data_IF_565456846385
#
_entry.id   IF_565456846385
#
_cell.length_a   1.000
_cell.length_b   1.000
_cell.length_c   1.000
_cell.angle_alpha   90.00
_cell.angle_beta   90.00
_cell.angle_gamma   90.00
#
_symmetry.space_group_name_H-M   'P 1'
#
loop_
_entity.id
_entity.type
_entity.pdbx_description
1 polymer ?
#
# COMPACT_ATOMS: atom_id res chain seq x y z
N UNK A 1 27.00 -11.02 -35.90
CA UNK A 1 26.61 -11.07 -35.57
C UNK A 1 26.56 -10.21 -35.17
N UNK A 2 25.83 -10.58 -34.91
CA UNK A 2 25.26 -10.29 -33.84
C UNK A 2 25.14 -10.73 -33.23
N UNK A 3 24.77 -10.27 -32.46
CA UNK A 3 24.04 -10.22 -31.56
C UNK A 3 23.17 -10.16 -30.74
N UNK A 4 22.46 -10.79 -30.19
CA UNK A 4 21.64 -10.74 -29.85
C UNK A 4 21.28 -9.65 -28.42
N UNK A 5 20.40 -9.16 -28.16
CA UNK A 5 20.22 -8.47 -27.53
C UNK A 5 20.13 -9.01 -26.60
N UNK A 6 20.49 -8.92 -26.16
CA UNK A 6 19.46 -9.22 -24.43
C UNK A 6 18.24 -9.23 -24.67
N UNK A 7 18.12 -9.68 -23.92
CA UNK A 7 16.91 -9.97 -23.21
C UNK A 7 16.19 -8.92 -22.51
N UNK A 8 16.43 -8.75 -23.22
CA UNK A 8 15.57 -8.89 -22.43
C UNK A 8 15.17 -8.50 -21.47
N UNK A 9 14.63 -8.13 -21.93
CA UNK A 9 13.67 -8.76 -21.15
C UNK A 9 13.47 -9.19 -20.88
N UNK A 10 13.20 -8.78 -20.66
CA UNK A 10 12.22 -9.29 -19.60
C UNK A 10 11.23 -8.86 -20.32
N UNK A 11 11.42 -8.96 -20.75
CA UNK A 11 10.82 -8.35 -20.63
C UNK A 11 9.55 -8.37 -20.20
N UNK A 12 9.83 -8.42 -20.72
CA UNK A 12 8.60 -9.09 -20.64
C UNK A 12 7.96 -8.81 -20.63
N UNK A 13 7.68 -8.72 -20.98
CA UNK A 13 7.11 -8.97 -20.88
C UNK A 13 6.39 -9.29 -21.21
N UNK A 14 6.44 -9.27 -21.42
CA UNK A 14 5.99 -8.98 -21.73
C UNK A 14 5.11 -9.02 -21.44
N UNK A 15 4.61 -9.43 -21.53
CA UNK A 15 3.76 -9.52 -21.42
C UNK A 15 3.01 -9.38 -21.11
N UNK A 16 2.85 -9.20 -21.46
CA UNK A 16 2.05 -9.33 -21.01
C UNK A 16 1.69 -8.90 -20.49
N UNK A 17 1.63 -9.23 -20.61
CA UNK A 17 1.39 -9.19 -19.44
C UNK A 17 1.00 -8.90 -19.01
N UNK A 18 1.17 -8.68 -19.90
CA UNK A 18 0.74 -8.19 -18.81
C UNK A 18 -0.04 -7.70 -18.55
N UNK A 19 -0.01 -8.17 -17.77
CA UNK A 19 -0.30 -8.44 -17.23
C UNK A 19 0.10 -7.39 -15.75
N UNK A 20 -0.75 -7.02 -15.87
CA UNK A 20 0.08 -5.88 -14.55
C UNK A 20 0.23 -6.81 -13.74
N UNK A 21 2.07 -6.21 -13.20
CA UNK A 21 2.16 -7.20 -11.78
C UNK A 21 2.29 -6.13 -10.78
N UNK A 22 1.08 -6.38 -9.69
CA UNK A 22 0.95 -5.97 -8.82
C UNK A 22 2.33 -5.93 -7.94
N UNK A 23 3.18 -4.68 -7.41
CA UNK A 23 4.56 -4.86 -6.97
C UNK A 23 4.03 -5.53 -5.02
N UNK A 24 4.79 -6.41 -4.74
CA UNK A 24 4.36 -6.94 -3.73
C UNK A 24 4.87 -5.55 -2.38
N UNK A 25 4.61 -4.48 -2.52
CA UNK A 25 5.32 -3.81 -1.23
C UNK A 25 4.07 -2.78 -1.18
N UNK A 26 4.28 -2.42 0.14
CA UNK A 26 3.49 -1.63 0.94
C UNK A 26 3.67 -0.27 1.50
N UNK A 27 3.33 0.49 1.11
CA UNK A 27 3.85 1.96 1.82
C UNK A 27 2.71 2.46 3.06
N UNK A 28 3.19 2.26 4.32
CA UNK A 28 2.12 2.43 5.33
C UNK A 28 3.32 3.53 5.83
N UNK A 29 1.70 4.68 6.18
CA UNK A 29 1.69 5.66 6.03
C UNK A 29 1.12 6.30 7.31
N UNK A 30 1.62 6.25 8.91
CA UNK A 30 1.62 5.99 10.30
C UNK A 30 2.52 6.43 10.97
N UNK A 31 2.72 6.69 11.82
CA UNK A 31 3.22 7.03 13.59
C UNK A 31 3.08 6.05 14.53
N UNK A 32 2.13 5.12 14.17
CA UNK A 32 1.81 4.03 15.42
C UNK A 32 2.95 2.75 15.30
N UNK A 33 3.94 2.55 16.10
CA UNK A 33 4.78 1.67 16.27
C UNK A 33 4.09 0.00 16.35
N UNK A 34 2.54 0.38 17.01
CA UNK A 34 2.32 -1.11 17.01
C UNK A 34 1.52 -1.26 15.38
N UNK A 35 1.20 -0.55 14.78
CA UNK A 35 1.01 -1.00 13.24
C UNK A 35 1.99 -1.30 12.57
N UNK A 36 3.12 -0.74 12.87
CA UNK A 36 4.38 -0.92 11.64
C UNK A 36 4.71 -2.57 12.11
N UNK A 37 5.01 -3.09 13.55
CA UNK A 37 5.24 -3.77 13.84
C UNK A 37 4.14 -5.08 13.29
N UNK A 38 3.34 -4.59 13.66
CA UNK A 38 2.44 -6.20 12.66
C UNK A 38 2.63 -6.08 11.12
N UNK A 39 2.31 -4.45 10.53
CA UNK A 39 2.94 -5.42 9.57
C UNK A 39 4.55 -5.47 9.09
N UNK A 40 5.36 -5.62 10.04
CA UNK A 40 6.48 -6.34 9.95
C UNK A 40 6.48 -7.65 9.54
N UNK A 41 5.56 -7.96 11.02
CA UNK A 41 5.68 -9.61 11.42
C UNK A 41 4.66 -10.10 10.21
N UNK A 42 4.07 -9.38 9.08
CA UNK A 42 3.46 -10.51 8.23
C UNK A 42 3.57 -10.08 7.03
N UNK A 43 4.64 -8.93 6.71
CA UNK A 43 5.69 -9.43 5.88
C UNK A 43 6.35 -10.29 6.10
N UNK A 44 7.03 -10.53 6.90
CA UNK A 44 8.10 -11.56 6.85
C UNK A 44 7.30 -12.59 6.92
N UNK A 45 5.96 -13.02 7.28
CA UNK A 45 5.62 -14.13 7.17
C UNK A 45 4.99 -14.42 5.32
N UNK A 46 4.92 -13.52 4.93
CA UNK A 46 3.82 -13.78 3.35
C UNK A 46 5.13 -12.91 2.13
N UNK A 47 6.13 -12.68 2.56
CA UNK A 47 7.20 -12.23 1.87
C UNK A 47 7.02 -10.93 0.63
N UNK A 48 6.03 -10.20 1.68
CA UNK A 48 6.52 -8.82 0.87
C UNK A 48 7.07 -7.69 1.43
N UNK A 49 7.15 -6.50 1.07
CA UNK A 49 8.03 -5.20 1.72
C UNK A 49 6.84 -4.84 1.84
N UNK A 50 7.64 -4.12 3.22
CA UNK A 50 7.28 -2.49 4.09
C UNK A 50 7.77 -1.66 4.44
N UNK A 51 7.33 0.01 3.72
CA UNK A 51 8.39 0.92 3.81
C UNK A 51 7.24 2.00 4.84
N UNK A 52 7.87 2.40 5.82
CA UNK A 52 6.83 3.21 6.09
C UNK A 52 6.97 4.90 6.14
N UNK A 53 6.35 5.94 6.36
CA UNK A 53 6.16 7.33 6.68
C UNK A 53 5.59 7.95 7.90
N UNK A 54 5.80 8.34 8.18
CA UNK A 54 5.61 8.87 9.81
C UNK A 54 4.89 10.12 9.36
N UNK A 55 4.86 11.27 7.91
CA UNK A 55 4.13 12.18 7.69
C UNK A 55 3.52 12.05 6.28
N UNK A 56 2.47 13.10 6.11
CA UNK A 56 2.78 13.11 4.39
C UNK A 56 3.57 13.08 3.30
N UNK A 57 4.56 14.61 4.12
CA UNK A 57 5.37 14.84 3.04
C UNK A 57 6.69 13.71 3.06
N UNK A 58 7.14 12.82 4.03
CA UNK A 58 7.12 11.63 3.75
C UNK A 58 6.92 10.62 3.17
N UNK A 59 5.64 10.21 2.79
CA UNK A 59 5.17 9.32 1.85
C UNK A 59 5.13 10.02 0.87
N UNK A 60 5.09 11.32 0.61
CA UNK A 60 5.16 12.09 -0.76
C UNK A 60 6.08 11.34 -1.76
N UNK A 61 7.18 11.78 -0.67
CA UNK A 61 8.52 11.04 -1.40
C UNK A 61 8.48 9.79 -1.57
N UNK A 62 8.49 8.84 -0.70
CA UNK A 62 8.56 7.40 -1.29
C UNK A 62 7.22 6.94 -2.02
N UNK A 63 6.19 7.83 -2.54
CA UNK A 63 5.65 7.28 -3.60
C UNK A 63 6.17 7.84 -4.94
N UNK A 64 6.95 8.95 -4.50
CA UNK A 64 7.52 8.90 -6.55
C UNK A 64 9.25 8.44 -6.50
N UNK A 65 9.63 7.89 -5.06
CA UNK A 65 10.96 7.15 -5.93
C UNK A 65 10.20 5.60 -5.99
N UNK A 66 9.17 5.14 -5.60
CA UNK A 66 8.55 3.47 -6.09
C UNK A 66 7.13 3.55 -5.44
N UNK A 67 6.30 3.23 -6.68
CA UNK A 67 5.49 2.71 -6.58
C UNK A 67 4.82 1.87 -6.02
N UNK A 68 4.31 1.78 -4.60
CA UNK A 68 3.86 0.51 -3.96
C UNK A 68 2.41 -0.25 -4.82
N UNK A 69 2.56 -1.50 -4.43
CA UNK A 69 1.14 -2.50 -4.46
C UNK A 69 0.15 -2.19 -3.96
N UNK A 70 0.46 -1.63 -2.53
CA UNK A 70 -0.76 -1.20 -1.66
C UNK A 70 -0.43 0.02 -0.77
N UNK A 71 -1.56 0.95 -0.72
CA UNK A 71 -0.93 2.08 0.72
C UNK A 71 -1.81 1.72 1.56
N UNK A 72 -1.34 2.00 2.79
CA UNK A 72 -1.70 1.70 4.13
C UNK A 72 -1.49 3.09 4.74
N UNK A 73 -3.39 3.84 5.61
CA UNK A 73 -2.67 5.22 5.61
C UNK A 73 -3.51 5.02 6.98
N UNK A 74 -3.28 5.72 8.10
CA UNK A 74 -3.62 5.60 9.17
C UNK A 74 -4.22 6.83 9.72
N UNK A 75 -5.42 6.60 10.05
CA UNK A 75 -6.42 7.96 10.19
C UNK A 75 -6.02 8.39 11.59
N UNK A 76 -5.75 7.96 12.25
CA UNK A 76 -5.57 8.48 13.76
C UNK A 76 -3.99 9.48 13.80
N UNK A 77 -3.74 9.75 12.85
CA UNK A 77 -2.34 10.47 12.98
C UNK A 77 -2.62 11.62 13.40
N UNK A 78 -1.69 12.45 14.00
CA UNK A 78 -2.31 13.84 14.13
C UNK A 78 -2.76 14.84 13.12
N UNK A 79 -3.71 16.05 13.89
CA UNK A 79 -3.89 16.90 12.85
C UNK A 79 -4.78 16.04 11.10
N UNK A 80 -5.38 14.91 11.94
CA UNK A 80 -5.72 14.64 10.04
C UNK A 80 -4.87 14.19 9.27
N UNK A 81 -3.60 13.85 9.01
CA UNK A 81 -2.83 13.88 8.16
C UNK A 81 -3.02 12.69 7.68
N UNK A 82 -3.64 11.81 8.00
CA UNK A 82 -4.10 10.65 6.86
C UNK A 82 -5.21 11.19 5.83
N UNK A 83 -6.13 11.27 6.37
CA UNK A 83 -7.48 12.19 6.18
C UNK A 83 -6.87 12.77 4.44
N UNK A 84 -5.86 13.80 5.26
CA UNK A 84 -5.72 14.85 4.14
C UNK A 84 -4.72 14.15 3.13
N UNK A 85 -3.99 13.13 3.43
CA UNK A 85 -3.17 12.46 2.54
C UNK A 85 -4.04 12.07 1.55
N UNK A 86 -4.95 11.12 1.84
CA UNK A 86 -5.52 10.14 0.89
C UNK A 86 -6.59 11.39 0.22
N UNK A 87 -7.12 12.41 0.63
CA UNK A 87 -7.92 13.24 -0.45
C UNK A 87 -6.81 13.67 -1.34
N UNK A 88 -5.83 14.28 -1.07
CA UNK A 88 -4.53 14.98 -1.68
C UNK A 88 -4.37 13.86 -2.96
N UNK A 89 -3.91 12.51 -2.42
CA UNK A 89 -4.05 11.14 -3.11
C UNK A 89 -4.56 10.95 -4.52
N UNK A 90 -6.44 11.06 -3.82
CA UNK A 90 -7.18 10.82 -5.06
C UNK A 90 -7.30 11.70 -6.27
N UNK A 91 -6.70 13.36 -5.66
CA UNK A 91 -6.49 14.15 -7.00
C UNK A 91 -5.12 13.82 -7.73
N UNK A 92 -4.32 13.20 -7.58
CA UNK A 92 -3.18 12.91 -8.26
C UNK A 92 -2.96 11.80 -9.17
N UNK A 93 -1.36 11.87 -9.72
CA UNK A 93 -0.94 10.69 -10.63
C UNK A 93 -1.31 9.35 -9.89
N UNK A 94 -1.11 9.38 -8.51
CA UNK A 94 -1.08 7.69 -7.68
C UNK A 94 -2.63 7.70 -7.16
N UNK A 95 -3.69 8.12 -7.95
CA UNK A 95 -5.34 7.81 -7.56
C UNK A 95 -5.60 6.29 -7.80
N UNK A 96 -5.09 5.25 -8.91
CA UNK A 96 -5.28 4.19 -9.04
C UNK A 96 -4.65 3.39 -7.87
N UNK A 97 -3.65 3.51 -7.15
CA UNK A 97 -3.09 2.77 -6.27
C UNK A 97 -4.18 2.25 -5.48
N UNK A 98 -4.17 0.59 -4.90
CA UNK A 98 -5.05 0.19 -4.03
C UNK A 98 -4.67 1.11 -2.36
N UNK A 99 -5.93 1.30 -1.60
CA UNK A 99 -5.73 1.49 -0.94
C UNK A 99 -6.00 1.23 0.13
N UNK A 100 -5.66 1.09 1.83
CA UNK A 100 -6.80 0.26 2.77
C UNK A 100 -6.14 1.75 4.26
N UNK A 101 -7.40 1.61 4.97
CA UNK A 101 -7.31 2.47 6.22
C UNK A 101 -7.23 1.62 7.06
N UNK A 102 -6.40 2.63 8.65
CA UNK A 102 -6.74 2.13 9.30
C UNK A 102 -6.92 2.90 10.56
N UNK A 103 -8.11 2.22 11.59
CA UNK A 103 -8.39 3.16 12.92
C UNK A 103 -8.29 2.60 14.15
N UNK A 104 -8.24 3.27 14.99
CA UNK A 104 -8.90 3.35 16.41
C UNK A 104 -10.41 3.22 16.73
N UNK A 105 -10.33 4.47 15.92
CA UNK A 105 -12.51 4.87 15.96
C UNK A 105 -13.42 3.63 15.55
N UNK A 106 -14.42 3.81 15.68
CA UNK A 106 -15.37 2.95 15.31
C UNK A 106 -16.50 3.54 15.08
N UNK A 107 -16.12 4.75 14.29
CA UNK A 107 -17.16 5.81 13.89
C UNK A 107 -17.38 4.95 12.97
N UNK A 108 -18.81 4.47 12.15
CA UNK A 108 -19.31 4.13 10.84
C UNK A 108 -18.88 5.01 9.96
N UNK A 109 -18.81 6.03 10.07
CA UNK A 109 -18.96 7.17 8.54
C UNK A 109 -17.44 7.44 8.22
N UNK A 110 -16.44 7.17 9.27
CA UNK A 110 -15.04 6.67 8.09
C UNK A 110 -14.81 5.90 7.18
N UNK A 111 -15.41 5.11 7.25
CA UNK A 111 -15.60 3.95 5.78
C UNK A 111 -16.10 5.27 4.86
N UNK A 112 -17.16 5.60 4.72
CA UNK A 112 -17.92 6.28 3.54
C UNK A 112 -16.72 7.47 3.36
N UNK A 113 -16.14 7.76 4.69
CA UNK A 113 -15.89 9.36 4.18
C UNK A 113 -14.13 9.30 3.74
N UNK A 114 -13.42 7.24 3.63
CA UNK A 114 -12.10 7.64 3.04
C UNK A 114 -12.35 6.79 1.70
N UNK A 115 -13.71 6.08 1.59
CA UNK A 115 -13.79 5.51 0.45
C UNK A 115 -12.70 4.67 0.31
N UNK A 116 -12.72 3.71 1.08
CA UNK A 116 -11.83 2.71 1.31
C UNK A 116 -11.75 1.79 2.29
N UNK A 117 -11.48 0.21 2.04
CA UNK A 117 -11.94 -0.37 3.59
C UNK A 117 -10.54 -0.06 4.64
N UNK A 118 -11.28 -0.28 5.45
CA UNK A 118 -10.90 0.17 6.57
C UNK A 118 -11.05 -0.55 7.78
N UNK A 119 -9.95 -0.95 8.36
CA UNK A 119 -9.39 -1.91 9.32
C UNK A 119 -9.27 -1.33 10.77
N UNK A 120 -9.41 -2.46 11.79
CA UNK A 120 -9.62 -1.38 13.00
C UNK A 120 -8.22 -2.10 14.14
N UNK A 121 -8.10 -1.06 14.67
CA UNK A 121 -7.00 -1.71 15.91
C UNK A 121 -7.59 -1.82 17.03
N UNK A 122 -6.49 -2.65 17.59
CA UNK A 122 -5.46 -2.98 17.69
C UNK A 122 -5.16 -4.17 16.71
N UNK A 123 -5.76 -5.06 16.43
CA UNK A 123 -5.49 -6.35 15.71
C UNK A 123 -5.19 -6.28 14.52
N UNK A 124 -6.11 -4.95 13.52
CA UNK A 124 -6.06 -5.16 12.13
C UNK A 124 -6.62 -5.98 11.55
N UNK A 125 -7.62 -6.72 12.30
CA UNK A 125 -8.95 -8.13 11.52
C UNK A 125 -9.00 -7.68 10.12
N UNK A 126 -8.64 -8.80 9.34
CA UNK A 126 -8.80 -9.05 7.79
C UNK A 126 -7.99 -8.22 7.38
N UNK A 127 -7.08 -7.89 7.74
CA UNK A 127 -6.21 -7.32 6.74
C UNK A 127 -5.29 -8.21 5.89
N UNK A 128 -4.28 -9.21 6.79
CA UNK A 128 -3.49 -9.94 6.25
C UNK A 128 -4.32 -10.77 5.28
N UNK A 129 -5.49 -11.04 5.48
CA UNK A 129 -6.41 -11.68 4.39
C UNK A 129 -6.60 -10.84 3.34
N UNK A 130 -6.92 -9.19 3.58
CA UNK A 130 -6.96 -8.53 2.49
C UNK A 130 -5.44 -8.32 1.88
N UNK A 131 -4.23 -8.10 2.28
CA UNK A 131 -3.40 -7.89 1.44
C UNK A 131 -2.79 -9.76 0.79
N UNK A 132 -3.12 -10.80 1.34
CA UNK A 132 -2.56 -12.16 0.76
C UNK A 132 -3.47 -11.94 -0.36
N UNK A 133 -5.18 -11.81 -0.46
CA UNK A 133 -5.55 -11.59 -2.12
C UNK A 133 -5.21 -10.46 -3.00
N UNK A 134 -4.49 -9.72 -2.52
CA UNK A 134 -3.93 -8.54 -3.67
C UNK A 134 -3.11 -9.09 -4.55
N UNK A 135 -1.84 -9.59 -2.92
CA UNK A 135 -0.42 -10.16 -3.77
C UNK A 135 -0.71 -11.54 -3.84
N UNK A 136 -1.90 -12.30 -4.05
CA UNK A 136 -1.52 -13.77 -4.41
C UNK A 136 -1.27 -13.94 -5.73
N UNK A 137 -0.79 -14.98 -6.06
CA UNK A 137 -0.33 -15.27 -7.61
C UNK A 137 -1.34 -15.44 -8.80
N UNK A 138 -1.96 -14.38 -9.79
CA UNK A 138 -3.23 -14.69 -10.66
C UNK A 138 -2.58 -16.08 -11.19
N UNK A 139 -3.96 -16.78 -11.36
CA UNK A 139 -4.33 -18.00 -11.46
C UNK A 139 -4.69 -18.04 -13.01
#
# INVERSE_FOLDING_TARGET
MLSPPPPTEPRPAQSGSVMAVVSASILAVTDDPEVKDLLLEMALADGFGVRCAASEAEAAKLLHRERPGLLLVDLDMAGRAGMKFLRTLRQSLFRDIACVAVTASNDPMLSVAVDAPVFYKPGLDGLDTAIGRLFAPSR
#
